data_IF_939529085229
#
_entry.id   IF_939529085229
#
_cell.length_a   1.000
_cell.length_b   1.000
_cell.length_c   1.000
_cell.angle_alpha   90.00
_cell.angle_beta   90.00
_cell.angle_gamma   90.00
#
_symmetry.space_group_name_H-M   'P 1'
#
loop_
_entity.id
_entity.type
_entity.pdbx_description
1 polymer ?
#
# COMPACT_ATOMS: atom_id res chain seq x y z
N UNK A 1 -4.27 -8.77 -3.83
CA UNK A 1 -4.80 -9.81 -4.76
C UNK A 1 -5.81 -9.33 -5.94
N UNK A 2 -5.37 -9.96 -7.12
CA UNK A 2 -6.13 -9.42 -8.34
C UNK A 2 -7.48 -9.26 -7.77
N UNK A 3 -8.08 -8.19 -8.54
CA UNK A 3 -9.82 -7.77 -8.72
C UNK A 3 -10.54 -7.84 -7.32
N UNK A 4 -9.74 -8.43 -6.36
CA UNK A 4 -10.57 -9.08 -5.03
C UNK A 4 -11.64 -7.87 -4.90
N UNK A 5 -11.26 -6.23 -4.46
CA UNK A 5 -11.99 -5.21 -4.05
C UNK A 5 -13.23 -5.36 -5.28
N UNK A 6 -13.79 -5.40 -6.40
CA UNK A 6 -14.17 -5.51 -7.16
C UNK A 6 -15.14 -6.78 -7.67
N UNK A 7 -14.30 -7.60 -6.91
CA UNK A 7 -15.23 -9.06 -7.00
C UNK A 7 -16.14 -9.08 -5.62
N UNK A 8 -15.83 -8.67 -4.07
CA UNK A 8 -16.28 -7.88 -3.07
C UNK A 8 -17.45 -7.32 -2.87
N UNK A 9 -17.76 -5.83 -4.12
CA UNK A 9 -18.46 -4.54 -4.66
C UNK A 9 -19.42 -5.24 -4.98
N UNK A 10 -18.86 -6.35 -6.50
CA UNK A 10 -20.33 -6.87 -7.16
C UNK A 10 -20.73 -7.88 -6.29
N UNK A 11 -20.60 -8.88 -5.51
CA UNK A 11 -20.89 -9.84 -4.14
C UNK A 11 -22.00 -9.17 -2.97
N UNK A 12 -21.76 -7.29 -3.20
CA UNK A 12 -22.27 -6.84 -1.98
C UNK A 12 -21.84 -7.47 -0.57
N UNK A 13 -20.44 -7.82 -0.76
CA UNK A 13 -19.73 -8.96 0.14
C UNK A 13 -19.81 -8.02 1.49
N UNK A 14 -19.19 -7.02 1.52
CA UNK A 14 -19.28 -5.85 2.99
C UNK A 14 -19.97 -4.62 2.66
N UNK A 15 -20.61 -4.11 3.77
CA UNK A 15 -21.15 -2.20 3.93
C UNK A 15 -20.10 -1.72 3.12
N UNK A 16 -19.97 -0.57 2.19
CA UNK A 16 -18.91 0.54 2.32
C UNK A 16 -20.21 1.25 3.84
N UNK A 17 -19.39 1.68 4.92
CA UNK A 17 -19.79 2.77 5.94
C UNK A 17 -18.21 3.46 6.13
N UNK A 18 -18.42 4.37 5.92
CA UNK A 18 -16.98 5.47 6.16
C UNK A 18 -17.59 6.04 7.71
N UNK A 19 -16.71 5.62 8.53
CA UNK A 19 -16.48 6.36 9.60
C UNK A 19 -15.66 7.10 10.04
N UNK A 20 -15.79 8.45 10.64
CA UNK A 20 -14.41 9.74 11.24
C UNK A 20 -14.00 8.47 12.24
N UNK A 21 -12.34 9.02 12.04
CA UNK A 21 -11.71 8.26 13.36
C UNK A 21 -11.45 8.57 14.72
N UNK A 22 -12.79 9.87 14.76
CA UNK A 22 -12.87 10.09 16.45
C UNK A 22 -14.28 8.58 16.86
N UNK A 23 -14.65 8.01 16.21
CA UNK A 23 -15.65 6.83 16.36
C UNK A 23 -14.28 5.64 17.51
N UNK A 24 -13.51 5.76 16.83
CA UNK A 24 -12.20 4.68 17.25
C UNK A 24 -11.19 4.91 18.36
N UNK A 25 -12.13 6.41 19.24
CA UNK A 25 -11.28 7.02 20.51
C UNK A 25 -11.06 5.46 21.50
N UNK A 26 -9.51 5.66 22.03
CA UNK A 26 -9.58 4.58 22.90
C UNK A 26 -9.07 3.03 22.41
N UNK A 27 -9.24 2.93 20.83
CA UNK A 27 -8.87 1.77 20.15
C UNK A 27 -7.32 1.68 19.57
N UNK A 28 -6.67 0.97 19.86
CA UNK A 28 -5.61 0.42 19.22
C UNK A 28 -5.47 0.00 17.56
N UNK A 29 -5.32 0.73 16.69
CA UNK A 29 -5.12 0.51 15.86
C UNK A 29 -3.41 -0.22 14.76
N UNK A 30 -3.18 -1.11 14.43
CA UNK A 30 -2.09 -1.71 14.05
C UNK A 30 -1.65 -1.32 12.57
N UNK A 31 -1.17 -0.45 12.18
CA UNK A 31 -0.76 0.15 10.84
C UNK A 31 0.20 -0.54 9.82
N UNK A 32 0.38 -1.36 8.66
CA UNK A 32 1.25 -1.06 7.71
C UNK A 32 1.75 0.06 7.23
N UNK A 33 2.98 0.28 7.82
CA UNK A 33 4.06 1.51 7.69
C UNK A 33 4.34 1.39 6.17
N UNK A 34 4.81 0.41 5.62
CA UNK A 34 4.81 0.69 4.03
C UNK A 34 4.38 1.15 3.04
N UNK A 35 3.28 0.89 3.43
CA UNK A 35 2.11 1.18 2.48
C UNK A 35 2.22 2.44 2.70
N UNK A 36 1.78 3.07 3.86
CA UNK A 36 1.93 4.57 3.73
C UNK A 36 3.45 5.34 3.51
N UNK A 37 4.38 4.73 3.61
CA UNK A 37 5.78 5.13 2.56
C UNK A 37 5.56 5.30 1.58
N UNK A 38 5.08 3.94 0.84
CA UNK A 38 4.97 4.20 -0.93
C UNK A 38 3.47 5.21 -1.29
N UNK A 39 3.01 5.77 -0.56
CA UNK A 39 1.69 7.10 -0.33
C UNK A 39 2.18 8.00 -0.52
N UNK A 40 3.33 8.34 0.96
CA UNK A 40 3.82 9.69 1.08
C UNK A 40 4.74 9.77 0.08
N UNK A 41 5.68 8.54 -0.38
CA UNK A 41 6.61 8.89 -1.89
C UNK A 41 6.52 9.13 -3.42
N UNK A 42 4.54 8.68 -3.30
CA UNK A 42 4.12 8.75 -4.65
C UNK A 42 3.50 10.45 -4.53
N UNK A 43 4.01 10.68 -6.06
CA UNK A 43 3.27 12.05 -6.20
C UNK A 43 4.18 13.16 -5.20
N UNK A 44 4.85 12.88 -4.42
CA UNK A 44 5.39 13.98 -3.98
C UNK A 44 6.62 14.73 -4.78
N UNK A 45 6.67 14.13 -6.12
CA UNK A 45 7.98 14.82 -6.95
C UNK A 45 9.06 14.18 -6.54
N UNK A 46 10.28 15.54 -6.17
CA UNK A 46 11.75 16.14 -5.69
C UNK A 46 11.57 16.20 -4.44
N UNK A 47 10.12 16.49 -3.56
CA UNK A 47 10.54 16.39 -2.06
C UNK A 47 10.80 15.06 -1.47
N UNK A 48 12.09 15.23 -0.36
CA UNK A 48 12.71 14.30 -0.44
C UNK A 48 12.46 13.96 1.49
N UNK A 49 11.72 14.82 1.92
CA UNK A 49 11.00 14.67 3.53
C UNK A 49 9.50 14.35 2.86
N UNK A 50 8.73 14.35 2.39
CA UNK A 50 7.79 14.11 1.86
C UNK A 50 6.64 12.51 3.14
N UNK A 51 7.77 11.91 2.99
CA UNK A 51 7.51 10.49 4.06
C UNK A 51 7.67 11.05 5.25
N UNK A 52 8.24 11.56 5.90
CA UNK A 52 8.44 12.34 7.35
C UNK A 52 6.97 13.27 7.67
N UNK A 53 6.43 13.75 6.29
CA UNK A 53 5.67 14.84 6.70
C UNK A 53 4.35 14.32 7.10
N UNK A 54 4.57 12.92 5.76
CA UNK A 54 3.53 12.15 5.72
C UNK A 54 2.62 11.57 6.97
N UNK A 55 4.06 11.07 7.54
CA UNK A 55 3.63 10.07 8.29
C UNK A 55 3.58 10.42 9.80
N UNK A 56 3.98 12.01 10.38
CA UNK A 56 3.91 12.68 11.39
C UNK A 56 2.50 13.33 10.88
N UNK A 57 1.98 13.41 9.70
CA UNK A 57 0.61 14.04 10.20
C UNK A 57 -0.70 13.05 10.24
N UNK A 58 0.41 11.77 10.02
CA UNK A 58 -0.67 10.61 10.23
C UNK A 58 -1.06 10.46 11.66
N UNK A 59 0.52 10.18 12.30
CA UNK A 59 0.54 10.22 13.82
C UNK A 59 -0.04 11.61 14.38
N UNK A 60 -0.24 12.74 14.18
CA UNK A 60 -1.38 13.57 14.72
C UNK A 60 -2.46 13.16 14.46
N UNK A 61 -3.18 12.55 13.01
CA UNK A 61 -4.32 12.58 13.10
C UNK A 61 -4.84 11.56 14.25
N UNK A 62 -4.32 10.14 14.40
CA UNK A 62 -4.49 9.61 15.15
C UNK A 62 -4.60 10.11 16.79
N UNK A 63 -3.74 10.74 17.12
CA UNK A 63 -3.16 10.32 18.26
C UNK A 63 -4.49 12.03 19.15
N UNK A 64 -4.36 12.84 18.13
CA UNK A 64 -6.02 14.12 18.33
C UNK A 64 -7.03 13.57 18.40
N UNK A 65 -7.57 12.11 17.41
CA UNK A 65 -8.37 11.53 17.71
C UNK A 65 -8.83 10.59 18.92
N UNK A 66 -7.73 10.67 19.46
CA UNK A 66 -7.55 9.44 20.62
C UNK A 66 -7.31 7.91 20.53
N UNK A 67 -6.54 7.95 19.76
CA UNK A 67 -6.42 6.50 18.76
C UNK A 67 -4.94 6.32 19.29
N UNK A 68 -4.61 4.96 19.12
CA UNK A 68 -3.37 4.77 19.44
C UNK A 68 -2.79 3.53 18.35
N UNK A 69 -1.56 4.55 17.58
CA UNK A 69 -1.41 3.68 16.40
C UNK A 69 -0.16 3.19 16.73
N UNK A 70 0.10 1.66 16.54
CA UNK A 70 0.83 0.65 16.63
C UNK A 70 2.00 0.49 14.90
N UNK A 71 2.92 1.23 14.46
CA UNK A 71 3.35 0.93 13.42
C UNK A 71 4.23 -0.24 13.07
N UNK A 72 3.85 -0.98 12.24
CA UNK A 72 4.64 -2.45 11.76
C UNK A 72 5.14 -1.99 10.21
N UNK A 73 6.73 -2.72 10.23
CA UNK A 73 7.48 -2.14 9.32
C UNK A 73 7.62 -3.77 8.55
N UNK A 74 8.18 -3.96 7.60
CA UNK A 74 8.07 -4.99 6.94
C UNK A 74 9.53 -5.76 7.26
N UNK A 75 9.68 -6.84 7.53
CA UNK A 75 10.79 -7.68 7.84
C UNK A 75 11.21 -8.06 6.60
N UNK A 76 11.80 -9.88 6.45
CA UNK A 76 12.55 -10.19 5.11
C UNK A 76 11.06 -10.67 4.99
N UNK A 77 10.94 -10.59 3.33
CA UNK A 77 9.66 -11.22 2.29
C UNK A 77 10.16 -12.59 2.23
N UNK A 78 8.93 -13.64 2.46
CA UNK A 78 9.02 -14.51 2.19
C UNK A 78 9.88 -14.88 1.02
N UNK A 79 10.06 -16.46 0.68
CA UNK A 79 10.74 -17.13 -0.77
C UNK A 79 10.17 -17.13 -1.57
N UNK A 80 8.60 -17.41 -1.43
CA UNK A 80 7.42 -17.50 -2.43
C UNK A 80 7.51 -16.12 -3.49
N UNK A 81 7.70 -15.00 -2.86
CA UNK A 81 7.49 -13.28 -3.22
C UNK A 81 8.74 -13.12 -4.05
N UNK A 82 10.01 -14.42 -4.23
CA UNK A 82 10.75 -13.95 -5.01
C UNK A 82 10.61 -13.67 -6.51
N UNK A 83 9.89 -14.59 -6.96
CA UNK A 83 9.41 -14.70 -8.98
C UNK A 83 8.89 -12.82 -8.72
N UNK A 84 7.78 -12.63 -8.24
CA UNK A 84 6.98 -11.41 -8.17
C UNK A 84 8.18 -10.15 -7.96
N UNK A 85 8.78 -10.23 -6.93
CA UNK A 85 9.87 -9.08 -6.64
C UNK A 85 11.02 -9.04 -7.70
N UNK A 86 11.40 -10.04 -8.42
CA UNK A 86 12.14 -10.29 -9.79
C UNK A 86 11.55 -9.73 -10.84
N UNK A 87 10.42 -9.71 -10.88
CA UNK A 87 9.44 -9.31 -12.05
C UNK A 87 9.56 -7.39 -11.85
N UNK A 88 8.81 -7.02 -10.43
CA UNK A 88 8.60 -5.99 -10.11
C UNK A 88 10.00 -5.12 -10.26
N UNK A 89 11.25 -5.81 -9.98
CA UNK A 89 13.03 -5.14 -10.09
C UNK A 89 13.05 -5.08 -11.79
N UNK A 90 12.31 -5.96 -12.99
CA UNK A 90 12.81 -5.94 -14.22
C UNK A 90 11.92 -4.83 -14.66
N UNK A 91 10.46 -4.64 -14.03
CA UNK A 91 10.19 -3.56 -14.67
C UNK A 91 10.33 -2.37 -14.72
N UNK A 92 10.60 -2.05 -13.23
CA UNK A 92 11.72 -0.98 -12.64
C UNK A 92 13.23 -0.32 -13.57
N UNK A 93 13.44 -1.27 -13.94
CA UNK A 93 14.57 -1.04 -14.65
C UNK A 93 14.58 -0.76 -15.98
N UNK A 94 13.88 -1.58 -16.73
CA UNK A 94 13.04 -1.15 -18.28
C UNK A 94 12.24 0.54 -17.64
N UNK A 95 11.73 0.61 -16.95
CA UNK A 95 11.48 2.31 -16.72
C UNK A 95 11.96 3.48 -16.91
N UNK A 96 13.41 2.84 -15.99
CA UNK A 96 14.95 3.92 -15.23
C UNK A 96 15.32 3.99 -16.85
N UNK A 97 15.26 2.87 -17.65
CA UNK A 97 15.69 2.99 -19.09
C UNK A 97 14.94 3.97 -19.91
N UNK A 98 13.81 4.17 -19.70
CA UNK A 98 12.85 4.64 -20.90
C UNK A 98 13.24 6.33 -20.19
N UNK A 99 13.68 6.49 -19.05
CA UNK A 99 13.47 7.68 -18.95
C UNK A 99 15.10 8.54 -18.75
N UNK A 100 16.17 7.45 -18.89
CA UNK A 100 17.65 7.60 -19.42
C UNK A 100 17.64 8.80 -20.78
N UNK A 101 17.04 7.19 -21.70
CA UNK A 101 16.46 7.14 -22.86
C UNK A 101 15.79 9.29 -23.36
N UNK A 102 14.78 9.67 -22.74
CA UNK A 102 14.47 10.49 -22.87
C UNK A 102 15.21 11.99 -22.24
N UNK A 103 15.94 11.56 -21.38
CA UNK A 103 16.68 12.64 -21.10
C UNK A 103 17.73 12.91 -21.93
N UNK A 104 18.13 12.12 -23.04
CA UNK A 104 18.96 12.16 -23.67
C UNK A 104 18.73 12.28 -24.73
N UNK A 105 17.32 12.50 -25.24
CA UNK A 105 16.90 13.21 -26.14
C UNK A 105 16.34 14.73 -26.01
N UNK A 106 15.93 14.79 -24.71
CA UNK A 106 15.68 16.38 -24.19
C UNK A 106 17.27 16.93 -24.31
N UNK A 107 18.14 16.60 -24.20
CA UNK A 107 19.75 17.17 -24.12
C UNK A 107 19.61 17.39 -25.56
N UNK A 108 19.73 16.43 -26.33
CA UNK A 108 19.95 16.53 -27.78
C UNK A 108 18.73 17.88 -28.57
N UNK A 109 17.64 17.74 -28.35
CA UNK A 109 16.78 18.98 -28.84
C UNK A 109 17.47 19.98 -27.80
N UNK A 110 17.41 20.18 -27.42
CA UNK A 110 17.94 21.28 -26.51
C UNK A 110 19.15 21.93 -27.07
N UNK A 111 20.10 20.66 -27.68
CA UNK A 111 21.64 21.44 -28.42
C UNK A 111 21.49 21.67 -30.12
N UNK A 112 20.25 21.34 -30.43
CA UNK A 112 19.85 21.79 -31.88
C UNK A 112 19.20 22.20 -32.76
N UNK A 113 18.31 22.93 -31.64
CA UNK A 113 17.52 23.89 -32.16
C UNK A 113 17.15 25.23 -31.17
N UNK A 114 17.53 26.12 -32.34
CA UNK A 114 16.54 27.94 -32.29
C UNK A 114 15.31 27.91 -32.43
N UNK A 115 14.70 26.95 -32.18
CA UNK A 115 13.31 26.75 -32.62
C UNK A 115 12.24 26.62 -31.02
N UNK A 116 11.31 27.54 -30.79
CA UNK A 116 10.30 27.38 -30.07
C UNK A 116 9.73 25.72 -30.74
N UNK A 117 9.82 24.81 -30.00
CA UNK A 117 8.79 23.46 -30.86
C UNK A 117 8.36 23.14 -29.96
N UNK A 118 6.99 23.08 -29.77
CA UNK A 118 5.88 21.82 -29.00
C UNK A 118 6.24 20.63 -28.75
N UNK A 119 7.61 20.09 -29.04
CA UNK A 119 8.28 18.71 -28.78
C UNK A 119 8.90 18.82 -27.57
N UNK A 120 9.73 19.20 -27.48
CA UNK A 120 10.45 20.05 -26.15
C UNK A 120 9.56 19.84 -24.80
N UNK A 121 8.19 20.51 -24.68
CA UNK A 121 7.05 20.59 -23.64
C UNK A 121 7.06 18.81 -23.81
N UNK A 122 6.61 17.97 -24.84
CA UNK A 122 5.83 17.20 -24.50
C UNK A 122 6.71 15.93 -24.25
N UNK A 123 8.51 16.42 -24.23
CA UNK A 123 9.26 15.39 -23.95
C UNK A 123 9.60 15.40 -22.66
N UNK A 124 9.35 16.57 -21.98
CA UNK A 124 9.55 16.94 -20.26
C UNK A 124 7.91 16.61 -20.19
N UNK A 125 7.32 16.74 -20.19
CA UNK A 125 5.74 16.37 -19.51
C UNK A 125 5.90 14.39 -19.85
N UNK A 126 6.22 13.83 -20.83
CA UNK A 126 6.42 12.96 -20.47
C UNK A 126 7.90 12.12 -19.74
N UNK A 127 8.32 12.74 -19.25
CA UNK A 127 9.63 12.11 -18.83
C UNK A 127 9.16 12.29 -17.01
N UNK A 128 8.15 13.64 -16.90
CA UNK A 128 7.76 13.68 -15.53
C UNK A 128 6.65 12.58 -15.21
N UNK A 129 6.17 12.27 -16.01
CA UNK A 129 5.04 11.14 -15.66
C UNK A 129 5.46 10.02 -15.33
N UNK A 130 6.66 9.47 -16.11
CA UNK A 130 7.58 8.42 -16.14
C UNK A 130 8.39 8.34 -14.72
N UNK A 131 8.70 9.51 -14.39
CA UNK A 131 9.76 9.61 -12.97
C UNK A 131 8.65 9.44 -11.65
N UNK A 132 7.30 10.10 -12.01
CA UNK A 132 6.53 9.86 -10.65
C UNK A 132 6.14 8.14 -10.76
N UNK A 133 5.88 7.49 -12.03
CA UNK A 133 6.07 6.18 -11.84
C UNK A 133 7.32 5.50 -10.75
N UNK A 134 8.18 5.92 -10.87
CA UNK A 134 9.40 5.20 -10.31
C UNK A 134 9.79 5.70 -8.96
N UNK A 135 8.78 5.55 -7.99
CA UNK A 135 8.58 5.58 -6.81
C UNK A 135 9.49 4.75 -5.68
N UNK A 136 10.87 5.33 -5.76
CA UNK A 136 11.75 4.49 -4.69
C UNK A 136 11.62 4.70 -3.50
N UNK A 137 11.31 3.33 -2.81
CA UNK A 137 11.29 3.40 -1.56
C UNK A 137 12.52 3.04 -0.76
N UNK A 138 13.12 3.71 0.05
CA UNK A 138 14.83 3.30 0.18
C UNK A 138 14.91 2.57 1.87
N UNK A 139 15.73 1.45 1.70
CA UNK A 139 16.21 1.32 3.31
C UNK A 139 16.36 2.70 3.98
N UNK A 140 16.93 4.05 3.72
CA UNK A 140 17.02 5.47 4.10
C UNK A 140 15.56 5.68 4.66
N UNK A 141 14.73 5.84 4.01
CA UNK A 141 13.67 6.13 4.53
C UNK A 141 12.66 5.43 5.02
N UNK A 142 13.03 3.72 5.13
CA UNK A 142 12.08 3.30 6.57
C UNK A 142 13.23 3.32 7.52
N UNK A 143 14.35 3.81 7.71
CA UNK A 143 15.05 4.13 8.80
C UNK A 143 14.86 5.47 9.45
N UNK A 144 14.48 6.49 8.24
CA UNK A 144 14.08 7.42 9.05
C UNK A 144 12.64 8.09 9.84
N UNK A 145 11.50 6.60 9.11
CA UNK A 145 10.64 6.89 9.25
C UNK A 145 10.54 5.86 10.57
N UNK A 146 11.48 4.76 10.83
CA UNK A 146 11.46 3.78 12.28
C UNK A 146 11.81 5.05 13.79
N UNK A 147 13.39 6.03 13.17
CA UNK A 147 13.26 6.54 14.28
C UNK A 147 12.57 7.90 13.94
N UNK A 148 11.95 8.51 13.46
CA UNK A 148 10.76 9.32 13.47
C UNK A 148 9.90 8.84 14.64
N UNK A 149 9.30 7.49 14.43
CA UNK A 149 8.20 7.02 15.57
C UNK A 149 9.00 6.53 17.14
N UNK A 150 10.19 6.39 16.71
CA UNK A 150 10.86 6.37 18.20
C UNK A 150 11.04 7.58 18.91
N UNK A 151 11.63 8.73 18.14
CA UNK A 151 11.44 9.78 18.54
C UNK A 151 10.05 10.44 19.11
N UNK A 152 8.80 10.09 18.96
CA UNK A 152 7.48 10.37 19.07
C UNK A 152 7.13 9.39 19.92
N UNK A 153 7.96 8.60 20.96
CA UNK A 153 7.52 7.16 21.48
C UNK A 153 6.56 6.66 20.95
N UNK A 154 5.67 6.31 19.92
CA UNK A 154 5.36 5.51 18.96
C UNK A 154 5.66 4.20 19.19
N UNK A 155 4.64 2.83 19.27
CA UNK A 155 4.64 1.49 19.33
C UNK A 155 5.39 1.70 17.99
N UNK A 156 6.29 1.09 17.97
CA UNK A 156 6.79 0.17 16.32
C UNK A 156 7.77 -0.46 16.46
N UNK A 157 7.35 -1.77 15.51
CA UNK A 157 8.54 -2.49 15.45
C UNK A 157 8.81 -3.39 13.94
N UNK A 158 9.54 -4.20 13.16
CA UNK A 158 9.75 -4.91 12.39
C UNK A 158 9.11 -5.83 12.30
N UNK A 159 7.90 -6.33 11.42
CA UNK A 159 7.53 -7.84 11.43
C UNK A 159 8.72 -9.20 10.94
N UNK A 160 8.60 -10.22 11.08
CA UNK A 160 9.46 -11.29 10.62
C UNK A 160 9.24 -11.72 9.40
N UNK A 161 7.57 -11.70 8.68
CA UNK A 161 7.87 -11.05 7.01
C UNK A 161 7.16 -9.63 6.81
N UNK A 162 5.97 -10.00 6.03
CA UNK A 162 5.01 -8.75 5.66
C UNK A 162 4.74 -7.80 6.80
N UNK A 163 4.56 -6.52 6.62
CA UNK A 163 3.94 -5.33 7.87
C UNK A 163 2.33 -6.30 7.83
N UNK A 164 1.10 -6.34 6.55
CA UNK A 164 0.22 -6.65 6.56
C UNK A 164 0.32 -7.89 7.35
N UNK A 165 0.77 -8.88 7.36
CA UNK A 165 1.13 -10.06 8.46
C UNK A 165 0.92 -9.87 10.04
N UNK A 166 1.95 -8.89 9.99
CA UNK A 166 2.57 -8.51 11.71
C UNK A 166 1.28 -7.94 12.31
N UNK A 167 0.59 -7.16 11.26
CA UNK A 167 -0.77 -6.21 11.83
C UNK A 167 -1.55 -7.05 12.15
N UNK A 168 -1.90 -8.08 11.49
CA UNK A 168 -2.84 -9.24 11.36
C UNK A 168 -2.59 -9.79 12.94
N UNK A 169 -1.30 -10.26 13.18
CA UNK A 169 -0.73 -10.87 14.26
C UNK A 169 -0.85 -10.50 15.30
N UNK A 170 -1.28 -8.97 15.50
CA UNK A 170 -1.34 -7.74 16.81
C UNK A 170 -2.86 -8.26 16.85
N UNK A 171 -3.50 -8.28 16.02
CA UNK A 171 -4.62 -8.32 16.23
C UNK A 171 -5.17 -9.28 16.72
N UNK A 172 -4.47 -10.44 16.42
CA UNK A 172 -5.28 -11.97 16.58
C UNK A 172 -5.05 -12.24 17.86
N UNK A 173 -3.57 -11.08 18.45
CA UNK A 173 -3.07 -11.47 19.60
C UNK A 173 -3.83 -10.41 20.63
N UNK A 174 -4.70 -9.81 20.22
CA UNK A 174 -5.64 -8.78 20.95
C UNK A 174 -4.70 -7.51 21.47
N UNK A 175 -3.88 -7.21 20.88
CA UNK A 175 -3.01 -5.82 20.92
C UNK A 175 -3.37 -4.83 20.33
N UNK A 176 -3.90 -5.13 19.52
CA UNK A 176 -4.54 -4.05 18.37
C UNK A 176 -6.07 -4.66 18.03
N UNK A 177 -6.95 -3.59 17.96
CA UNK A 177 -8.82 -3.85 18.20
C UNK A 177 -9.06 -3.52 16.23
N UNK A 178 -8.19 -2.99 15.70
CA UNK A 178 -8.06 -2.87 14.33
C UNK A 178 -6.77 -3.12 13.97
N UNK A 179 -6.81 -3.33 12.52
CA UNK A 179 -5.90 -3.34 11.71
C UNK A 179 -6.19 -2.10 10.10
N UNK A 180 -4.97 -1.18 9.71
CA UNK A 180 -4.89 -0.35 8.82
C UNK A 180 -4.21 -0.44 7.78
N UNK A 181 -4.60 -0.77 6.93
CA UNK A 181 -4.09 -1.10 5.03
C UNK A 181 -4.63 -0.25 4.19
N UNK A 182 -4.55 -0.10 3.08
CA UNK A 182 -4.91 -0.16 1.77
C UNK A 182 -5.37 -1.54 0.63
N UNK A 183 -4.55 -2.38 1.28
CA UNK A 183 -4.67 -3.82 0.74
C UNK A 183 -5.41 -4.80 1.42
N UNK A 184 -6.31 -5.12 0.55
CA UNK A 184 -7.40 -6.00 0.80
C UNK A 184 -6.49 -7.63 1.04
N UNK A 185 -5.49 -7.64 1.10
CA UNK A 185 -4.65 -9.22 1.04
C UNK A 185 -4.25 -9.39 3.03
N UNK A 186 -4.67 -8.37 3.77
CA UNK A 186 -4.98 -8.39 5.25
C UNK A 186 -5.96 -9.44 5.47
N UNK A 187 -7.04 -9.65 4.43
CA UNK A 187 -8.20 -10.01 4.65
C UNK A 187 -7.84 -11.73 4.60
N UNK A 188 -6.99 -12.23 3.71
CA UNK A 188 -6.17 -13.56 3.99
C UNK A 188 -5.77 -13.92 4.92
N UNK A 189 -4.61 -13.09 5.67
CA UNK A 189 -4.72 -13.28 6.69
C UNK A 189 -5.18 -13.77 8.04
N UNK A 190 -6.44 -13.36 7.61
CA UNK A 190 -7.77 -13.41 8.78
C UNK A 190 -7.98 -12.51 9.56
N UNK A 191 -7.68 -10.71 9.17
CA UNK A 191 -7.68 -9.85 9.68
C UNK A 191 -9.41 -10.16 10.08
N UNK A 192 -9.64 -9.46 11.05
CA UNK A 192 -11.21 -10.07 11.75
C UNK A 192 -11.96 -8.18 11.42
N UNK A 193 -11.09 -7.08 11.71
CA UNK A 193 -11.56 -6.06 11.57
C UNK A 193 -10.44 -4.63 11.18
N UNK A 194 -10.86 -4.69 9.55
CA UNK A 194 -9.96 -3.67 8.80
C UNK A 194 -10.35 -2.37 8.69
N UNK A 195 -9.45 -1.88 8.45
CA UNK A 195 -9.88 0.06 8.12
C UNK A 195 -9.07 0.45 6.61
N UNK A 196 -10.09 0.84 6.02
CA UNK A 196 -8.96 1.12 4.79
C UNK A 196 -9.29 3.16 4.53
N UNK A 197 -8.40 4.15 4.68
CA UNK A 197 -8.68 5.51 4.02
C UNK A 197 -10.33 5.25 3.23
N UNK A 198 -10.33 6.46 3.69
CA UNK A 198 -12.21 7.46 2.78
C UNK A 198 -10.93 7.98 2.05
N UNK A 199 -11.66 8.83 0.67
CA UNK A 199 -11.45 10.05 0.19
C UNK A 199 -11.57 11.71 1.07
N UNK A 200 -12.26 11.13 1.80
CA UNK A 200 -12.26 12.41 3.04
C UNK A 200 -11.38 12.06 4.35
N UNK A 201 -10.93 13.27 4.30
CA UNK A 201 -9.82 13.12 5.79
C UNK A 201 -10.29 12.54 6.66
N UNK A 202 -9.70 12.15 7.58
CA UNK A 202 -9.91 11.24 8.98
C UNK A 202 -11.18 10.49 8.73
N UNK A 203 -11.58 9.96 7.35
CA UNK A 203 -12.46 8.83 7.42
C UNK A 203 -11.66 7.90 7.04
N UNK A 204 -12.53 6.60 7.52
CA UNK A 204 -12.32 4.86 6.85
C UNK A 204 -13.95 4.65 6.94
N UNK A 205 -13.90 3.43 5.84
CA UNK A 205 -14.21 2.24 5.28
C UNK A 205 -13.75 1.04 6.40
N UNK A 206 -14.52 0.56 7.56
CA UNK A 206 -14.40 -0.53 7.88
C UNK A 206 -14.94 -1.82 7.38
N UNK A 207 -14.15 -2.63 7.69
CA UNK A 207 -14.46 -3.69 6.92
C UNK A 207 -14.42 -5.22 7.72
N UNK A 208 -15.62 -5.87 7.80
CA UNK A 208 -15.47 -7.30 8.62
C UNK A 208 -15.36 -8.11 7.81
N UNK A 209 -14.26 -9.08 8.04
CA UNK A 209 -13.82 -10.26 7.94
C UNK A 209 -15.19 -11.62 7.75
N UNK A 210 -15.73 -11.68 8.87
CA UNK A 210 -17.22 -11.97 9.14
C UNK A 210 -17.96 -11.98 8.62
N UNK A 211 -18.69 -10.38 8.13
CA UNK A 211 -19.13 -10.21 7.28
C UNK A 211 -19.40 -10.75 5.54
N UNK A 212 -17.89 -10.59 5.39
CA UNK A 212 -17.91 -10.98 3.85
C UNK A 212 -17.69 -12.51 3.41
N UNK A 213 -17.55 -13.11 4.72
CA UNK A 213 -17.77 -14.86 4.52
C UNK A 213 -18.29 -15.14 4.68
N UNK A 214 -19.61 -14.75 5.27
CA UNK A 214 -21.31 -14.77 5.79
C UNK A 214 -21.91 -14.49 4.68
N UNK A 215 -21.53 -13.77 3.94
CA UNK A 215 -22.13 -13.13 2.51
C UNK A 215 -21.75 -13.84 1.54
N UNK A 216 -20.18 -14.32 1.29
CA UNK A 216 -20.23 -14.97 0.40
C UNK A 216 -20.08 -16.74 0.78
N UNK A 217 -20.83 -17.09 1.50
CA UNK A 217 -21.16 -18.68 2.49
C UNK A 217 -19.88 -19.44 2.13
N UNK A 218 -19.10 -18.85 2.48
CA UNK A 218 -17.56 -19.53 3.00
C UNK A 218 -17.19 -19.24 4.29
N UNK A 219 -16.11 -20.45 4.33
CA UNK A 219 -15.14 -20.35 5.17
C UNK A 219 -13.99 -19.48 5.11
N UNK A 220 -13.05 -19.66 6.35
CA UNK A 220 -11.51 -18.62 5.99
C UNK A 220 -10.86 -19.44 5.47
N UNK A 221 -10.40 -20.79 5.13
CA UNK A 221 -9.78 -21.73 3.89
C UNK A 221 -10.50 -21.03 2.60
N UNK A 222 -11.74 -21.62 2.42
CA UNK A 222 -12.24 -21.01 0.95
C UNK A 222 -11.91 -19.62 0.67
N UNK A 223 -12.30 -18.80 1.48
CA UNK A 223 -12.36 -17.51 1.12
C UNK A 223 -10.44 -17.10 0.63
N UNK A 224 -9.73 -17.91 1.51
CA UNK A 224 -8.16 -17.86 1.23
C UNK A 224 -8.17 -18.71 -0.61
N UNK A 225 -8.56 -20.02 -0.17
CA UNK A 225 -8.43 -20.55 -1.79
C UNK A 225 -8.97 -19.63 -2.77
N UNK A 226 -10.34 -19.10 -3.02
CA UNK A 226 -10.79 -18.28 -4.18
C UNK A 226 -10.06 -16.92 -3.95
N UNK A 227 -9.06 -16.43 -3.20
CA UNK A 227 -7.91 -15.53 -3.00
C UNK A 227 -6.32 -15.87 -4.30
N UNK A 228 -6.31 -17.11 -3.86
CA UNK A 228 -5.03 -17.83 -4.68
C UNK A 228 -5.54 -17.81 -5.96
N UNK A 229 -6.46 -18.68 -6.09
CA UNK A 229 -7.55 -18.55 -7.76
C UNK A 229 -7.35 -17.19 -8.46
N UNK A 230 -7.75 -16.24 -7.42
CA UNK A 230 -7.97 -14.68 -8.05
C UNK A 230 -6.75 -13.79 -8.82
N UNK A 231 -5.56 -14.90 -8.40
CA UNK A 231 -4.36 -14.77 -7.95
C UNK A 231 -3.40 -13.76 -7.22
N UNK A 232 -2.89 -14.13 -6.80
CA UNK A 232 -1.61 -13.18 -5.38
C UNK A 232 -0.43 -13.24 -5.83
N UNK A 233 0.31 -13.01 -4.70
CA UNK A 233 2.00 -12.32 -4.90
C UNK A 233 2.68 -13.62 -4.66
N UNK A 234 2.11 -15.01 -4.39
CA UNK A 234 2.80 -16.23 -3.30
C UNK A 234 2.67 -17.06 -4.59
N UNK A 235 1.65 -17.18 -5.53
CA UNK A 235 1.84 -18.60 -6.69
C UNK A 235 1.71 -17.53 -8.05
N UNK A 236 2.04 -18.40 -9.06
CA UNK A 236 1.60 -18.66 -10.14
C UNK A 236 -0.01 -18.52 -10.34
N UNK A 237 -0.46 -17.57 -11.56
CA UNK A 237 -2.06 -17.30 -11.83
C UNK A 237 -1.96 -18.65 -12.73
N UNK A 238 -3.09 -19.09 -12.84
CA UNK A 238 -3.62 -20.29 -13.69
C UNK A 238 -4.58 -19.50 -15.05
N UNK A 239 -3.79 -19.72 -15.90
CA UNK A 239 -4.11 -19.46 -17.09
C UNK A 239 -6.01 -19.47 -17.22
N UNK A 240 -6.62 -18.27 -17.46
CA UNK A 240 -8.19 -18.38 -17.93
C UNK A 240 -8.96 -18.64 -16.39
N UNK A 241 -8.56 -18.60 -15.16
CA UNK A 241 -9.05 -18.09 -13.33
C UNK A 241 -8.75 -17.09 -13.05
N UNK A 242 -9.81 -16.05 -12.63
CA UNK A 242 -9.61 -14.97 -12.41
C UNK A 242 -10.61 -14.65 -11.60
N UNK A 243 -10.71 -13.10 -11.04
CA UNK A 243 -11.83 -12.75 -9.72
C UNK A 243 -13.49 -13.05 -10.89
N UNK A 244 -13.25 -13.75 -11.86
CA UNK A 244 -15.22 -13.67 -12.40
C UNK A 244 -15.49 -15.44 -12.67
N UNK A 245 -14.00 -16.25 -12.73
CA UNK A 245 -14.50 -17.46 -12.76
C UNK A 245 -13.43 -18.57 -11.57
N UNK A 246 -12.66 -17.47 -10.88
CA UNK A 246 -12.70 -18.21 -9.65
C UNK A 246 -13.40 -18.79 -8.36
#
# INVERSE_FOLDING_TARGET
IKGLTQLLKKKNAYNVVEKHLSKYKGKTIAIDTSILLYKYRYGSGNDQLSHIYGILGKCMSFLSNGVIPIFVHDGEPPEEKSEVLSKRTDQRTKLNNKIEDLKIQIREYTTDSDSEDDGLGKLKVSLSKLEKQVVRVSQIHRKEVFYLLKLLGLPNFVAEGEGEAGCVELQKKGIADYVYSEDMDVLTFGCTRFLRASNKKDYYTEISLNDILSNLEMNQDEFVDLCILCGCDYTSTIRGIGPKTA
#
